data_IF_379041740887
#
_entry.id   IF_379041740887
#
_cell.length_a   1.000
_cell.length_b   1.000
_cell.length_c   1.000
_cell.angle_alpha   90.00
_cell.angle_beta   90.00
_cell.angle_gamma   90.00
#
_symmetry.space_group_name_H-M   'P 1'
#
loop_
_entity.id
_entity.type
_entity.pdbx_description
1 polymer ?
#
# COMPACT_ATOMS: atom_id res chain seq x y z
N UNK A 1 10.58 9.42 5.36
CA UNK A 1 10.36 8.38 4.22
C UNK A 1 10.62 6.84 4.35
N UNK A 2 9.46 5.76 4.26
CA UNK A 2 9.42 4.87 4.50
C UNK A 2 8.08 3.96 3.23
N UNK A 3 9.07 3.30 2.54
CA UNK A 3 8.14 2.66 1.26
C UNK A 3 7.59 1.33 2.25
N UNK A 4 6.39 1.16 1.62
CA UNK A 4 5.59 -0.33 2.23
C UNK A 4 4.67 -0.64 1.42
N UNK A 5 5.10 -2.01 0.43
CA UNK A 5 5.00 -3.05 -0.55
C UNK A 5 4.05 -3.60 0.61
N UNK A 6 2.99 -4.70 0.02
CA UNK A 6 1.98 -5.53 0.39
C UNK A 6 2.07 -6.23 -0.76
N UNK A 7 2.12 -7.48 -0.55
CA UNK A 7 1.53 -8.48 -2.06
C UNK A 7 0.09 -8.39 -2.26
N UNK A 8 -0.87 -8.51 -1.65
CA UNK A 8 -1.69 -8.23 -1.84
C UNK A 8 -2.59 -6.92 -1.92
N UNK A 9 -1.61 -6.03 -2.21
CA UNK A 9 -2.62 -4.09 -1.66
C UNK A 9 -1.67 -3.21 -2.48
N UNK A 10 -0.82 -4.02 -2.97
CA UNK A 10 0.44 -2.76 -3.89
C UNK A 10 0.95 -3.42 -5.17
N UNK A 11 1.15 -4.92 -4.83
CA UNK A 11 2.11 -5.29 -6.25
C UNK A 11 1.64 -5.67 -7.50
N UNK A 12 0.11 -6.20 -7.40
CA UNK A 12 -0.54 -6.05 -8.25
C UNK A 12 -1.10 -4.78 -9.46
N UNK A 13 -0.41 -3.48 -9.08
CA UNK A 13 -0.16 -2.73 -9.44
C UNK A 13 0.83 -1.92 -9.63
N UNK A 14 1.75 -2.90 -9.46
CA UNK A 14 3.39 -2.34 -9.49
C UNK A 14 3.85 -0.91 -8.60
N UNK A 15 2.92 -0.76 -7.60
CA UNK A 15 3.27 -0.31 -6.97
C UNK A 15 3.82 -0.44 -5.25
N UNK A 16 4.59 0.60 -4.57
CA UNK A 16 4.66 0.73 -3.10
C UNK A 16 3.72 2.16 -2.35
N UNK A 17 3.67 1.78 -1.29
CA UNK A 17 2.74 3.22 -0.47
C UNK A 17 3.50 4.20 -0.18
N UNK A 18 4.11 4.79 -0.23
CA UNK A 18 5.26 5.81 -0.06
C UNK A 18 4.41 6.45 1.26
N UNK A 19 5.29 6.36 2.23
CA UNK A 19 5.21 7.22 3.74
C UNK A 19 6.29 8.04 4.32
N UNK A 20 6.03 8.66 5.18
CA UNK A 20 7.07 9.13 6.09
C UNK A 20 6.80 8.41 8.11
N UNK A 21 7.53 8.27 8.55
CA UNK A 21 7.22 8.17 10.07
C UNK A 21 8.21 9.50 10.81
N UNK A 22 7.54 10.10 11.23
CA UNK A 22 7.67 11.55 12.35
C UNK A 22 7.96 11.08 13.81
N UNK A 23 8.44 12.47 14.29
CA UNK A 23 8.10 12.33 16.34
C UNK A 23 6.68 12.47 16.73
N UNK A 24 5.70 12.67 15.82
CA UNK A 24 4.45 12.90 16.38
C UNK A 24 3.54 11.53 16.74
N UNK A 25 3.73 10.64 17.54
CA UNK A 25 3.81 9.62 18.31
C UNK A 25 2.88 9.36 19.63
N UNK A 26 2.89 10.86 20.03
CA UNK A 26 1.54 11.27 21.13
C UNK A 26 0.62 12.06 20.79
N UNK A 27 -0.56 12.00 21.50
CA UNK A 27 -1.87 12.73 21.06
C UNK A 27 -1.08 14.09 22.55
N UNK A 28 -2.16 14.96 22.37
CA UNK A 28 -1.62 16.55 23.58
C UNK A 28 -1.92 15.83 25.02
N UNK A 29 -2.53 14.81 25.27
CA UNK A 29 -2.57 14.20 26.66
C UNK A 29 -1.47 13.51 26.72
N UNK A 30 -0.54 13.15 25.97
CA UNK A 30 1.05 11.99 25.88
C UNK A 30 0.39 10.83 25.76
N UNK A 31 -0.59 10.65 25.34
CA UNK A 31 -0.81 9.01 25.10
C UNK A 31 -0.03 8.64 23.94
N UNK A 32 0.37 6.69 23.71
CA UNK A 32 0.89 6.99 22.38
C UNK A 32 -0.36 7.12 21.54
N UNK A 33 -0.15 7.42 19.99
CA UNK A 33 -1.63 7.32 19.03
C UNK A 33 -1.30 6.02 18.51
N UNK A 34 -2.61 5.11 17.76
CA UNK A 34 -1.97 4.05 17.03
C UNK A 34 -1.50 3.31 16.07
N UNK A 35 -1.12 4.57 15.22
CA UNK A 35 0.03 4.46 14.64
C UNK A 35 1.53 4.77 14.92
N UNK A 36 1.66 5.27 16.03
CA UNK A 36 2.66 5.82 16.32
C UNK A 36 3.55 6.81 15.34
N UNK A 37 3.04 7.22 15.06
CA UNK A 37 3.65 8.32 14.28
C UNK A 37 4.40 8.03 13.18
N UNK A 38 3.38 7.45 12.03
CA UNK A 38 3.27 6.55 10.46
C UNK A 38 2.50 7.48 9.83
N UNK A 39 2.76 8.15 8.77
CA UNK A 39 1.76 8.76 8.12
C UNK A 39 1.70 8.68 6.80
N UNK A 40 0.12 9.00 6.21
CA UNK A 40 0.05 9.19 4.83
C UNK A 40 0.94 10.32 3.85
N UNK A 41 1.31 10.22 2.88
CA UNK A 41 2.31 11.18 2.00
C UNK A 41 0.93 11.63 1.06
N UNK A 42 0.93 12.88 0.84
CA UNK A 42 0.13 13.72 -0.15
C UNK A 42 -0.77 12.61 -1.45
N UNK A 43 -1.66 12.80 -1.31
CA UNK A 43 -2.38 12.18 -2.60
C UNK A 43 -4.04 12.91 -2.24
N UNK A 44 -4.70 12.54 -3.86
CA UNK A 44 -5.91 12.95 -4.32
C UNK A 44 -6.66 11.85 -4.06
N UNK A 45 -6.33 10.45 -4.69
CA UNK A 45 -6.06 9.16 -4.92
C UNK A 45 -5.30 7.97 -4.22
N UNK A 46 -5.58 6.77 -3.09
CA UNK A 46 -5.19 5.93 -2.70
C UNK A 46 -4.84 5.18 -3.58
N UNK A 47 -3.70 3.87 -3.51
CA UNK A 47 -3.27 2.89 -4.09
C UNK A 47 -4.30 1.58 -4.00
N UNK A 48 -5.51 2.00 -2.73
CA UNK A 48 -6.44 0.82 -2.37
C UNK A 48 -7.44 1.21 -1.40
N UNK A 49 -8.24 1.09 -1.65
CA UNK A 49 -9.22 1.09 -1.18
C UNK A 49 -10.35 0.22 -0.14
N UNK A 50 -10.75 0.41 1.35
CA UNK A 50 -11.20 -0.75 1.60
C UNK A 50 -12.79 -1.18 1.10
N UNK A 51 -13.09 -2.20 0.34
CA UNK A 51 -14.42 -2.66 -0.25
C UNK A 51 -15.26 -3.40 0.63
N UNK A 52 -16.01 -1.99 1.27
CA UNK A 52 -17.13 -2.44 2.13
C UNK A 52 -18.41 -1.32 1.94
N UNK A 53 -19.64 -0.97 2.12
CA UNK A 53 -20.91 -0.53 2.53
C UNK A 53 -20.48 -0.49 3.55
N UNK A 54 -21.93 0.83 4.01
CA UNK A 54 -22.17 1.56 5.32
C UNK A 54 -22.22 0.49 6.28
N UNK A 55 -22.78 -0.82 5.85
CA UNK A 55 -23.50 -2.11 7.03
C UNK A 55 -21.88 -2.92 6.97
N UNK A 56 -21.26 -2.84 6.75
CA UNK A 56 -20.29 -3.33 6.74
C UNK A 56 -20.09 -4.89 5.73
N UNK A 57 -21.13 -5.01 4.67
CA UNK A 57 -20.84 -5.52 4.00
C UNK A 57 -20.01 -5.74 2.71
N UNK A 58 -19.82 -5.92 1.90
CA UNK A 58 -19.07 -6.09 0.59
C UNK A 58 -19.40 -4.93 -0.24
N UNK A 59 -18.59 -4.11 -0.87
CA UNK A 59 -19.53 -2.96 -1.83
C UNK A 59 -19.55 -3.57 -3.29
N UNK A 60 -18.45 -3.79 -3.41
CA UNK A 60 -18.08 -4.38 -5.04
C UNK A 60 -18.00 -6.22 -4.91
N UNK A 61 -18.64 -6.58 -6.20
CA UNK A 61 -18.13 -8.46 -6.07
C UNK A 61 -17.06 -8.70 -7.94
N UNK A 62 -17.24 -7.62 -8.41
CA UNK A 62 -16.31 -7.97 -9.99
C UNK A 62 -16.44 -6.74 -10.16
N UNK A 63 -15.03 -7.05 -12.33
CA UNK A 63 -15.11 -8.44 -12.63
C UNK A 63 -13.50 -8.44 -11.27
N UNK A 64 -13.14 -10.00 -11.21
CA UNK A 64 -12.03 -9.85 -10.53
C UNK A 64 -11.05 -10.58 -11.09
N UNK A 65 -9.79 -10.10 -11.16
CA UNK A 65 -8.59 -10.16 -11.64
C UNK A 65 -7.58 -11.61 -10.80
N UNK A 66 -7.07 -12.20 -11.74
CA UNK A 66 -6.35 -13.39 -11.11
C UNK A 66 -6.95 -14.25 -9.88
N UNK A 67 -8.21 -14.38 -10.13
CA UNK A 67 -9.21 -15.00 -9.04
C UNK A 67 -9.37 -14.85 -7.33
N UNK A 68 -8.61 -13.28 -7.43
CA UNK A 68 -9.02 -12.70 -5.63
C UNK A 68 -8.75 -11.33 -5.49
N UNK A 69 -8.36 -10.41 -7.10
CA UNK A 69 -8.33 -9.01 -6.65
C UNK A 69 -9.88 -8.55 -7.63
N UNK A 70 -9.96 -7.40 -6.75
CA UNK A 70 -10.34 -5.98 -7.49
C UNK A 70 -9.64 -5.10 -8.00
N UNK A 71 -9.15 -4.78 -9.02
CA UNK A 71 -8.24 -3.93 -9.79
C UNK A 71 -9.45 -2.90 -10.56
N UNK A 72 -9.29 -0.89 -10.43
CA UNK A 72 -10.01 -0.45 -10.79
C UNK A 72 -8.68 -0.01 -12.13
N UNK A 73 -8.91 -0.28 -13.17
CA UNK A 73 -7.76 0.39 -14.13
C UNK A 73 -8.06 1.87 -14.56
N UNK A 74 -6.51 2.32 -15.04
CA UNK A 74 -6.11 4.00 -14.96
C UNK A 74 -7.69 4.29 -15.85
N UNK A 75 -7.73 5.50 -15.57
CA UNK A 75 -8.98 6.15 -16.11
C UNK A 75 -10.46 5.71 -16.12
N UNK A 76 -10.42 4.42 -15.91
CA UNK A 76 -12.24 4.42 -14.89
C UNK A 76 -12.72 4.80 -13.63
N UNK A 77 -13.48 4.82 -13.58
CA UNK A 77 -14.01 4.98 -11.84
C UNK A 77 -15.22 4.08 -11.27
N UNK A 78 -15.19 3.41 -9.71
CA UNK A 78 -15.19 2.45 -9.08
C UNK A 78 -16.57 1.87 -9.63
N UNK A 79 -17.52 3.12 -9.64
CA UNK A 79 -19.09 2.91 -9.64
C UNK A 79 -19.34 2.61 -10.94
N UNK A 80 -18.46 2.86 -12.01
CA UNK A 80 -18.76 2.12 -13.75
C UNK A 80 -17.90 1.05 -13.84
N UNK A 81 -17.14 1.00 -13.09
CA UNK A 81 -16.37 -0.45 -13.71
C UNK A 81 -16.54 -1.25 -12.77
N UNK A 82 -16.67 -1.66 -11.62
CA UNK A 82 -17.08 -2.62 -10.60
C UNK A 82 -18.69 -3.00 -10.32
N UNK A 83 -18.95 -4.37 -10.54
CA UNK A 83 -20.25 -4.93 -10.16
C UNK A 83 -21.08 -4.36 -8.65
N UNK A 84 -21.73 -4.08 -8.48
CA UNK A 84 -21.83 -3.81 -6.77
C UNK A 84 -22.03 -5.34 -6.52
N UNK A 85 -21.94 -5.38 -5.01
CA UNK A 85 -21.91 -6.56 -4.11
C UNK A 85 -24.09 -6.87 -3.71
N UNK A 86 -24.19 -7.97 -4.34
CA UNK A 86 -25.65 -8.53 -4.08
C UNK A 86 -25.43 -9.35 -3.24
N UNK A 87 -25.82 -9.70 -1.59
CA UNK A 87 -26.15 -10.27 -1.10
C UNK A 87 -26.94 -11.24 -0.96
N UNK A 88 -28.25 -11.36 -1.67
CA UNK A 88 -29.29 -11.72 -2.17
C UNK A 88 -28.65 -13.18 -2.90
N UNK A 89 -27.67 -12.75 -3.84
CA UNK A 89 -27.20 -13.46 -4.61
C UNK A 89 -25.88 -14.15 -4.77
N UNK A 90 -25.23 -13.78 -3.83
CA UNK A 90 -23.33 -13.77 -3.67
C UNK A 90 -23.57 -15.12 -3.00
N UNK A 91 -22.19 -15.80 -4.25
CA UNK A 91 -21.81 -16.94 -3.92
C UNK A 91 -20.84 -17.16 -2.89
N UNK A 92 -21.32 -17.45 -1.62
CA UNK A 92 -20.68 -17.49 -0.03
C UNK A 92 -19.44 -18.49 -0.01
N UNK A 93 -19.53 -19.73 -1.23
CA UNK A 93 -18.47 -20.37 -1.31
C UNK A 93 -17.11 -19.68 -2.74
N UNK A 94 -17.20 -18.78 -2.81
CA UNK A 94 -16.02 -17.50 -3.45
C UNK A 94 -15.36 -16.76 -2.61
N UNK A 95 -14.22 -16.55 -3.01
CA UNK A 95 -13.45 -15.35 -2.14
C UNK A 95 -13.96 -13.89 -2.42
N UNK A 96 -14.31 -13.31 -1.65
CA UNK A 96 -15.01 -11.70 -1.84
C UNK A 96 -13.49 -10.87 -1.42
N UNK A 97 -12.75 -10.15 -2.22
CA UNK A 97 -11.75 -9.24 -1.87
C UNK A 97 -12.15 -8.09 -0.78
N UNK A 98 -11.23 -8.10 0.33
CA UNK A 98 -11.99 -6.74 1.57
C UNK A 98 -11.21 -5.83 1.32
N UNK A 99 -10.56 -5.64 -0.15
CA UNK A 99 -9.94 -4.22 -0.77
C UNK A 99 -10.22 -4.62 -2.26
N UNK A 100 -10.27 -3.27 -2.78
CA UNK A 100 -10.38 -2.25 -3.97
C UNK A 100 -9.05 -2.11 -4.33
N UNK A 101 -8.22 -2.43 -5.65
CA UNK A 101 -6.69 -1.66 -5.80
C UNK A 101 -6.83 -0.99 -6.72
N UNK A 102 -6.33 0.59 -7.00
CA UNK A 102 -7.06 1.52 -7.17
C UNK A 102 -5.52 2.30 -8.57
N UNK A 103 -5.08 1.85 -10.03
CA UNK A 103 -4.54 2.40 -10.51
C UNK A 103 -4.42 3.74 -11.33
N UNK A 104 -5.40 4.67 -10.55
CA UNK A 104 -5.39 5.81 -10.41
C UNK A 104 -4.83 6.57 -9.32
N UNK A 105 -3.96 5.71 -8.75
CA UNK A 105 -3.41 6.46 -7.55
C UNK A 105 -2.50 7.62 -8.05
N UNK A 106 -2.44 8.77 -7.37
CA UNK A 106 -1.68 9.94 -7.41
C UNK A 106 -1.13 10.48 -6.10
N UNK A 107 -0.01 11.49 -6.80
CA UNK A 107 0.58 12.45 -5.58
C UNK A 107 1.95 11.69 -5.59
N UNK A 108 2.33 12.63 -4.10
CA UNK A 108 3.37 11.96 -3.67
C UNK A 108 3.71 10.86 -3.12
N UNK A 109 2.46 10.20 -2.48
CA UNK A 109 2.15 8.63 -2.57
C UNK A 109 2.42 7.43 -2.77
N UNK A 110 1.95 8.16 -4.53
CA UNK A 110 2.18 6.67 -5.15
C UNK A 110 3.36 6.88 -6.07
N UNK A 111 4.68 7.85 -5.74
CA UNK A 111 5.29 8.10 -7.00
C UNK A 111 6.82 6.91 -6.61
N UNK A 112 6.58 6.16 -5.46
CA UNK A 112 7.22 4.37 -5.47
C UNK A 112 6.90 3.73 -6.43
N UNK A 113 7.44 3.40 -7.14
CA UNK A 113 7.00 1.82 -8.10
C UNK A 113 7.75 0.72 -7.62
N UNK A 114 7.05 -0.47 -7.47
CA UNK A 114 7.60 -1.74 -7.26
C UNK A 114 7.36 -2.79 -7.80
N UNK A 115 8.19 -3.58 -8.89
CA UNK A 115 8.06 -4.66 -9.11
C UNK A 115 7.90 -5.82 -8.46
N UNK A 116 7.86 -7.41 -8.54
CA UNK A 116 8.26 -8.41 -7.70
C UNK A 116 7.95 -9.30 -7.97
N UNK A 117 8.71 -10.62 -7.64
CA UNK A 117 8.30 -12.00 -8.49
C UNK A 117 8.24 -12.81 -7.03
N UNK A 118 7.36 -13.86 -6.91
CA UNK A 118 7.54 -15.05 -5.59
C UNK A 118 8.00 -16.20 -6.84
N UNK A 119 9.20 -16.67 -5.95
CA UNK A 119 9.97 -17.94 -6.56
C UNK A 119 10.37 -18.51 -5.40
N UNK A 120 10.16 -20.37 -5.80
CA UNK A 120 10.91 -21.43 -4.81
C UNK A 120 10.77 -20.50 -3.41
N UNK A 121 9.97 -20.07 -2.79
CA UNK A 121 9.47 -19.52 -1.55
C UNK A 121 9.93 -18.48 -0.96
N UNK A 122 10.46 -17.12 -1.82
CA UNK A 122 11.09 -15.99 -1.80
C UNK A 122 10.62 -14.76 -2.28
N UNK A 123 10.38 -14.23 -1.88
CA UNK A 123 10.07 -12.81 -2.86
C UNK A 123 11.01 -12.19 -2.79
N UNK A 124 11.06 -11.22 -4.13
CA UNK A 124 12.07 -10.61 -4.78
C UNK A 124 11.53 -9.19 -5.11
N UNK A 125 11.90 -8.26 -4.47
CA UNK A 125 10.52 -7.01 -4.41
C UNK A 125 11.95 -5.86 -5.06
N UNK A 126 11.61 -5.27 -6.21
CA UNK A 126 12.91 -4.17 -6.56
C UNK A 126 11.69 -2.76 -6.21
N UNK A 127 12.29 -1.81 -5.95
CA UNK A 127 11.35 -0.22 -5.88
C UNK A 127 12.35 0.67 -6.68
N UNK A 128 12.02 1.49 -6.89
CA UNK A 128 12.71 3.12 -7.73
C UNK A 128 11.60 3.88 -7.57
N UNK A 129 12.04 4.91 -7.61
CA UNK A 129 11.69 6.16 -7.68
C UNK A 129 12.66 7.28 -7.89
N UNK A 130 12.30 8.33 -8.11
CA UNK A 130 13.50 9.47 -8.33
C UNK A 130 14.86 9.90 -7.38
N UNK A 131 15.58 10.33 -7.48
CA UNK A 131 16.22 10.55 -6.14
C UNK A 131 16.05 11.96 -5.91
N UNK A 132 15.89 12.77 -6.13
CA UNK A 132 15.05 13.77 -5.95
C UNK A 132 13.50 14.17 -6.28
N UNK A 133 12.29 13.57 -5.85
CA UNK A 133 11.04 13.77 -5.82
C UNK A 133 10.50 15.62 -6.41
N UNK A 134 10.94 15.76 -5.73
CA UNK A 134 10.81 17.41 -5.39
C UNK A 134 9.35 17.67 -4.43
N UNK A 135 9.37 17.15 -3.27
CA UNK A 135 7.91 16.74 -2.87
C UNK A 135 8.56 16.99 -1.26
N UNK A 136 7.95 18.03 -0.56
CA UNK A 136 7.95 18.45 0.97
C UNK A 136 8.32 17.20 2.01
N UNK A 137 7.43 16.28 1.53
CA UNK A 137 7.16 15.03 2.89
C UNK A 137 8.03 14.04 1.98
N UNK A 138 8.80 13.80 1.03
CA UNK A 138 9.81 12.79 0.97
C UNK A 138 11.58 13.45 1.38
N UNK A 139 12.52 12.42 1.63
CA UNK A 139 13.46 12.39 1.74
C UNK A 139 14.42 12.93 0.42
N UNK A 140 15.43 13.99 0.08
CA UNK A 140 15.87 13.71 -0.76
C UNK A 140 17.61 12.98 -1.42
N UNK A 141 17.91 11.74 -2.05
CA UNK A 141 18.51 10.83 -2.06
C UNK A 141 19.64 11.48 -2.83
N UNK A 142 21.15 11.39 -2.47
CA UNK A 142 22.35 12.00 -3.06
C UNK A 142 23.13 13.67 -2.06
N UNK A 143 22.36 13.39 -0.84
CA UNK A 143 23.13 14.50 -0.11
C UNK A 143 24.34 14.13 0.85
N UNK A 144 24.54 12.66 0.67
CA UNK A 144 25.28 11.95 1.86
C UNK A 144 25.27 10.23 1.82
N UNK A 145 25.81 9.57 2.50
CA UNK A 145 25.22 8.05 2.52
C UNK A 145 23.49 8.21 3.50
N UNK A 146 22.99 7.46 3.21
CA UNK A 146 21.42 7.57 4.15
C UNK A 146 21.58 6.20 4.55
N UNK A 147 21.02 6.19 5.92
CA UNK A 147 20.64 5.01 6.60
C UNK A 147 19.35 4.63 6.47
N UNK A 148 19.34 2.97 6.00
CA UNK A 148 18.27 2.49 5.88
C UNK A 148 17.96 1.21 6.58
N UNK A 149 16.56 0.89 7.35
CA UNK A 149 16.46 -0.26 7.61
C UNK A 149 15.13 -0.64 6.75
N UNK A 150 15.26 -2.26 6.88
CA UNK A 150 14.18 -3.03 6.59
C UNK A 150 13.44 -3.43 7.51
N UNK A 151 11.72 -3.43 7.28
CA UNK A 151 11.14 -3.92 8.04
C UNK A 151 10.45 -5.26 7.26
N UNK A 152 10.42 -7.06 7.58
CA UNK A 152 9.63 -7.46 6.71
C UNK A 152 8.30 -8.78 8.01
N UNK A 153 7.48 -8.00 7.45
CA UNK A 153 5.81 -8.62 7.99
C UNK A 153 5.37 -9.80 7.45
N UNK A 154 5.00 -10.86 7.64
CA UNK A 154 4.11 -12.17 7.00
C UNK A 154 2.33 -11.44 7.18
N UNK A 155 1.81 -12.10 6.58
CA UNK A 155 0.23 -11.79 6.09
C UNK A 155 -0.29 -11.93 7.68
N UNK A 156 -0.22 -12.79 8.71
CA UNK A 156 -0.13 -13.07 9.93
C UNK A 156 -0.22 -11.77 10.81
N UNK A 157 -0.07 -10.77 11.00
CA UNK A 157 0.41 -9.93 11.70
C UNK A 157 1.55 -9.81 13.13
N UNK A 158 1.36 -11.37 13.38
CA UNK A 158 2.41 -11.84 14.35
C UNK A 158 3.77 -11.78 14.31
N UNK A 159 4.35 -12.26 13.05
CA UNK A 159 5.57 -12.62 12.65
C UNK A 159 6.15 -11.12 12.00
N UNK A 160 7.22 -10.66 12.48
CA UNK A 160 8.11 -9.65 12.07
C UNK A 160 9.33 -9.74 12.18
N UNK A 161 10.58 -9.46 11.20
CA UNK A 161 11.64 -9.28 11.54
C UNK A 161 12.30 -7.72 11.18
N UNK A 162 13.19 -7.22 11.40
CA UNK A 162 13.46 -6.02 10.82
C UNK A 162 15.27 -6.43 10.67
N UNK A 163 15.85 -5.32 9.85
CA UNK A 163 17.15 -5.34 9.26
C UNK A 163 17.88 -4.91 10.66
N UNK A 164 19.11 -5.10 11.03
CA UNK A 164 19.78 -3.59 11.25
C UNK A 164 20.35 -2.24 10.58
N UNK A 165 19.94 -1.26 10.76
CA UNK A 165 20.59 -0.40 10.15
C UNK A 165 21.55 -0.10 9.10
N UNK A 166 21.66 -0.07 8.04
CA UNK A 166 22.51 0.07 7.06
C UNK A 166 22.89 1.05 6.19
N UNK A 167 23.72 1.68 5.55
CA UNK A 167 24.10 2.76 4.68
C UNK A 167 23.66 2.65 2.93
N UNK A 168 22.68 3.10 2.07
CA UNK A 168 23.20 3.46 0.69
C UNK A 168 24.20 4.60 1.04
N UNK A 169 24.89 4.24 -0.24
CA UNK A 169 26.01 5.15 -1.02
C UNK A 169 25.51 5.82 -2.19
N UNK A 170 25.16 6.93 -2.24
CA UNK A 170 25.27 7.92 -3.63
C UNK A 170 26.46 8.61 -3.80
#
# INVERSE_FOLDING_TARGET
DQWHWKAHRTAPIHRADDKYIDNNYTDSQGNVVEDGGQHGDSKTKGLYHDNKDGNGLPLYSGPVTGGHYLILPAGETADSYFTLFDASTADTTGTIPGYWLDENADGSRADVTAYSTFSSGTWTVEYSRALDTGNDDDVVFGSGDIEVTIAITDNSGGAHSGSAPFYIKF
#
